data_IF_462869330954
#
_entry.id   IF_462869330954
#
_cell.length_a   1.000
_cell.length_b   1.000
_cell.length_c   1.000
_cell.angle_alpha   90.00
_cell.angle_beta   90.00
_cell.angle_gamma   90.00
#
_symmetry.space_group_name_H-M   'P 1'
#
loop_
_entity.id
_entity.type
_entity.pdbx_description
1 polymer ?
#
# COMPACT_ATOMS: atom_id res chain seq x y z
N UNK A 1 -31.27 -23.33 20.52
CA UNK A 1 -30.61 -22.15 19.51
C UNK A 1 -29.55 -22.65 19.11
N UNK A 2 -29.78 -23.62 17.88
CA UNK A 2 -28.52 -23.90 17.73
C UNK A 2 -27.50 -22.91 16.55
N UNK A 3 -26.59 -22.52 16.86
CA UNK A 3 -25.51 -21.54 15.68
C UNK A 3 -24.98 -22.18 14.96
N UNK A 4 -25.51 -22.25 13.47
CA UNK A 4 -25.24 -23.32 12.24
C UNK A 4 -23.96 -22.01 11.80
N UNK A 5 -22.27 -22.45 12.13
CA UNK A 5 -21.24 -21.92 11.32
C UNK A 5 -21.58 -22.35 10.00
N UNK A 6 -21.82 -21.85 8.69
CA UNK A 6 -21.83 -22.03 7.46
C UNK A 6 -20.23 -21.34 6.79
N UNK A 7 -19.82 -22.57 6.42
CA UNK A 7 -18.34 -22.57 5.66
C UNK A 7 -18.58 -22.08 4.08
N UNK A 8 -18.62 -21.04 3.67
CA UNK A 8 -18.25 -21.03 2.48
C UNK A 8 -17.05 -21.04 1.68
N UNK A 9 -16.89 -21.26 0.73
CA UNK A 9 -15.49 -21.23 -0.15
C UNK A 9 -16.21 -20.57 -1.58
N UNK A 10 -15.92 -19.33 -2.09
CA UNK A 10 -15.94 -19.10 -3.19
C UNK A 10 -14.82 -19.43 -3.91
N UNK A 11 -14.74 -20.55 -4.58
CA UNK A 11 -12.94 -20.68 -5.20
C UNK A 11 -13.15 -20.08 -6.35
N UNK A 12 -11.75 -19.27 -6.46
CA UNK A 12 -11.09 -18.77 -7.75
C UNK A 12 -10.93 -20.43 -8.94
N UNK A 13 -11.54 -20.23 -9.78
CA UNK A 13 -11.49 -21.36 -10.97
C UNK A 13 -10.20 -21.29 -10.83
N UNK A 14 -9.47 -22.93 -10.90
CA UNK A 14 -7.70 -22.76 -11.59
C UNK A 14 -7.86 -23.65 -13.24
N UNK A 15 -7.48 -22.57 -13.83
CA UNK A 15 -7.05 -22.53 -15.35
C UNK A 15 -6.37 -21.35 -15.51
N UNK A 16 -5.03 -21.41 -16.03
CA UNK A 16 -4.34 -22.31 -16.35
C UNK A 16 -2.80 -22.68 -15.91
N UNK A 17 -2.00 -23.09 -15.84
CA UNK A 17 -0.55 -23.18 -15.73
C UNK A 17 0.36 -23.87 -16.60
N UNK A 18 1.37 -23.54 -17.27
CA UNK A 18 2.09 -23.66 -17.71
C UNK A 18 2.43 -24.04 -19.56
N UNK A 19 2.78 -23.73 -20.22
CA UNK A 19 3.90 -23.03 -20.84
C UNK A 19 4.70 -22.32 -20.98
N UNK A 20 6.11 -22.31 -20.53
CA UNK A 20 7.29 -21.37 -20.22
C UNK A 20 8.21 -22.15 -20.65
N UNK A 21 8.58 -22.21 -22.27
CA UNK A 21 10.32 -22.37 -22.39
C UNK A 21 10.16 -21.77 -23.98
N UNK A 22 11.67 -20.93 -24.02
CA UNK A 22 12.34 -21.19 -25.35
C UNK A 22 11.45 -19.72 -26.48
N UNK A 23 11.64 -18.75 -26.70
CA UNK A 23 13.08 -18.51 -27.13
C UNK A 23 13.57 -17.17 -26.85
N UNK A 24 14.65 -16.70 -26.78
CA UNK A 24 15.59 -15.63 -26.66
C UNK A 24 15.68 -15.44 -27.94
N UNK A 25 15.64 -14.31 -28.97
CA UNK A 25 16.11 -13.66 -29.68
C UNK A 25 15.96 -12.25 -29.68
N UNK A 26 16.91 -11.53 -29.10
CA UNK A 26 18.25 -10.67 -29.33
C UNK A 26 17.63 -9.80 -30.46
N UNK A 27 16.91 -8.62 -29.27
CA UNK A 27 16.98 -7.06 -29.61
C UNK A 27 17.83 -6.81 -28.82
N UNK A 28 19.20 -6.03 -29.19
CA UNK A 28 20.00 -4.87 -28.56
C UNK A 28 19.15 -4.09 -28.06
N UNK A 29 18.21 -3.96 -26.71
CA UNK A 29 17.66 -2.94 -25.94
C UNK A 29 18.63 -1.80 -26.40
N UNK A 30 18.59 -0.93 -27.31
CA UNK A 30 19.07 0.50 -26.77
C UNK A 30 19.46 0.35 -25.15
N UNK A 31 20.40 0.58 -24.16
CA UNK A 31 20.86 -0.30 -23.17
C UNK A 31 21.17 1.39 -22.78
N UNK A 32 20.07 1.75 -22.24
CA UNK A 32 20.11 3.17 -21.47
C UNK A 32 21.10 3.11 -20.64
N UNK A 33 22.26 3.95 -21.07
CA UNK A 33 23.03 4.09 -19.78
C UNK A 33 22.97 4.78 -18.80
N UNK A 34 21.76 5.30 -18.50
CA UNK A 34 21.54 5.27 -17.51
C UNK A 34 21.09 4.05 -16.12
N UNK A 35 20.21 3.03 -17.22
CA UNK A 35 20.06 2.26 -16.14
C UNK A 35 21.07 0.81 -15.87
N UNK A 36 22.24 0.87 -16.85
CA UNK A 36 23.33 0.23 -16.30
C UNK A 36 24.06 0.79 -15.21
N UNK A 37 24.35 2.11 -15.61
CA UNK A 37 24.88 2.83 -13.64
C UNK A 37 24.00 2.65 -12.41
N UNK A 38 22.72 2.69 -12.64
CA UNK A 38 21.73 2.90 -11.73
C UNK A 38 21.73 0.66 -11.23
N UNK A 39 21.72 0.13 -12.00
CA UNK A 39 22.02 -0.86 -11.35
C UNK A 39 23.67 -1.71 -10.51
N UNK A 40 24.44 -0.56 -11.11
CA UNK A 40 25.85 -0.57 -10.18
C UNK A 40 25.71 -0.14 -8.84
N UNK A 41 24.74 1.62 -9.10
CA UNK A 41 24.58 1.83 -7.87
C UNK A 41 23.52 0.77 -6.89
N UNK A 42 22.44 0.19 -7.06
CA UNK A 42 21.65 -0.63 -6.54
C UNK A 42 22.66 -1.49 -6.04
N UNK A 43 23.85 -2.53 -6.53
CA UNK A 43 24.64 -3.23 -6.83
C UNK A 43 25.47 -3.06 -5.37
N UNK A 44 25.88 -1.52 -5.14
CA UNK A 44 26.65 -1.11 -4.26
C UNK A 44 26.01 -0.21 -3.25
N UNK A 45 24.57 -0.76 -2.98
CA UNK A 45 23.99 -0.01 -1.84
C UNK A 45 24.59 -0.58 -1.01
N UNK A 46 24.89 0.37 0.58
CA UNK A 46 25.21 0.05 2.05
C UNK A 46 24.04 -1.25 2.69
N UNK A 47 24.16 -2.00 3.44
CA UNK A 47 23.17 -2.62 3.53
C UNK A 47 21.92 -2.35 4.27
N UNK A 48 21.66 -1.21 5.16
CA UNK A 48 20.96 -0.60 5.44
C UNK A 48 19.91 0.16 4.28
N UNK A 49 20.53 0.45 3.24
CA UNK A 49 19.81 1.16 1.87
C UNK A 49 19.51 0.05 1.38
N UNK A 50 20.07 -1.34 0.90
CA UNK A 50 19.72 -3.22 0.41
C UNK A 50 18.33 -3.30 1.30
N UNK A 51 18.52 -2.90 2.35
CA UNK A 51 17.08 -3.30 2.90
C UNK A 51 15.75 -2.51 2.86
N UNK A 52 16.19 -1.29 2.18
CA UNK A 52 15.04 -0.25 1.98
C UNK A 52 14.86 -0.58 0.25
N UNK A 53 15.52 -1.00 -0.53
CA UNK A 53 15.68 -1.39 -1.92
C UNK A 53 14.57 -2.99 -2.26
N UNK A 54 15.11 -3.85 -1.28
CA UNK A 54 14.26 -5.15 -0.78
C UNK A 54 13.04 -4.73 -0.63
N UNK A 55 12.68 -4.45 0.46
CA UNK A 55 11.31 -4.05 1.26
C UNK A 55 10.37 -2.98 0.17
N UNK A 56 11.11 -1.82 -0.50
CA UNK A 56 10.35 -1.02 -1.30
C UNK A 56 10.59 -1.50 -2.39
N UNK A 57 10.83 -2.16 -3.40
CA UNK A 57 11.19 -2.88 -4.25
C UNK A 57 11.26 -1.59 -5.58
N UNK A 58 12.82 -1.25 -5.12
CA UNK A 58 13.24 0.41 -5.50
C UNK A 58 13.77 -0.03 -6.82
N UNK A 59 13.42 1.02 -7.84
CA UNK A 59 13.50 1.11 -9.22
C UNK A 59 14.24 2.56 -9.24
N UNK A 60 15.43 3.26 -9.60
CA UNK A 60 15.61 4.37 -10.22
C UNK A 60 15.40 4.66 -11.58
N UNK A 61 15.00 5.66 -11.99
CA UNK A 61 14.99 5.70 -13.50
C UNK A 61 15.29 7.21 -13.69
N UNK A 62 15.35 7.71 -15.14
CA UNK A 62 15.34 8.99 -15.22
C UNK A 62 14.05 9.99 -16.09
N UNK A 63 13.66 11.14 -15.55
CA UNK A 63 12.60 11.58 -16.63
C UNK A 63 12.82 13.11 -15.66
N UNK A 64 13.89 13.72 -16.97
CA UNK A 64 13.76 15.43 -16.35
C UNK A 64 12.23 16.02 -16.65
N UNK A 65 11.73 15.45 -17.97
CA UNK A 65 10.33 16.14 -18.38
C UNK A 65 9.27 16.47 -16.88
N UNK A 66 8.99 15.01 -16.27
CA UNK A 66 8.22 14.74 -15.06
C UNK A 66 8.73 15.71 -14.03
N UNK A 67 10.14 15.94 -13.43
CA UNK A 67 10.82 16.55 -12.64
C UNK A 67 10.59 18.13 -12.76
N UNK A 68 10.34 18.38 -14.39
CA UNK A 68 10.23 19.86 -14.49
C UNK A 68 9.01 20.05 -14.81
N UNK A 69 7.96 19.21 -14.77
CA UNK A 69 6.37 19.53 -14.51
C UNK A 69 6.39 19.38 -13.12
N UNK A 70 6.82 19.06 -12.09
CA UNK A 70 7.45 18.61 -10.59
C UNK A 70 7.78 19.86 -9.99
N UNK A 71 8.40 20.53 -10.97
CA UNK A 71 9.30 21.66 -10.05
C UNK A 71 10.73 20.77 -8.78
N UNK A 72 11.12 19.26 -9.34
CA UNK A 72 11.84 18.62 -8.35
C UNK A 72 12.99 18.60 -9.21
N UNK A 73 14.14 18.55 -8.10
CA UNK A 73 15.47 17.68 -8.73
C UNK A 73 15.38 16.05 -8.70
N UNK A 74 14.83 15.21 -7.35
CA UNK A 74 13.93 13.88 -7.40
C UNK A 74 12.65 13.76 -7.10
N UNK A 75 12.27 12.52 -7.37
CA UNK A 75 10.72 12.28 -7.24
C UNK A 75 10.97 10.91 -7.06
N UNK A 76 10.77 10.86 -5.33
CA UNK A 76 9.58 9.30 -5.19
C UNK A 76 8.41 8.87 -4.98
N UNK A 77 7.70 7.87 -6.15
CA UNK A 77 6.54 7.67 -6.41
C UNK A 77 6.65 6.26 -5.50
N UNK A 78 5.58 5.55 -4.71
CA UNK A 78 5.43 4.93 -4.09
C UNK A 78 3.50 3.90 -4.66
N UNK A 79 3.84 2.78 -5.43
CA UNK A 79 2.33 2.43 -5.45
C UNK A 79 2.16 0.91 -4.12
N UNK A 80 0.91 0.95 -3.57
CA UNK A 80 0.51 0.65 -2.62
C UNK A 80 0.09 -0.64 -3.64
N UNK A 81 0.32 -1.98 -3.52
CA UNK A 81 -0.54 -3.19 -3.77
C UNK A 81 -1.45 -3.96 -2.70
N UNK A 82 -2.49 -4.20 -3.04
CA UNK A 82 -3.21 -5.06 -2.00
C UNK A 82 -3.78 -6.47 -2.51
N UNK A 83 -3.86 -7.96 -2.25
CA UNK A 83 -4.66 -8.82 -2.89
C UNK A 83 -5.60 -9.43 -1.64
N UNK A 84 -6.94 -9.76 -2.06
CA UNK A 84 -7.64 -10.23 -0.72
C UNK A 84 -8.37 -11.23 -1.28
N UNK A 85 -9.09 -11.90 -0.65
CA UNK A 85 -10.18 -12.73 -0.59
C UNK A 85 -11.49 -12.48 0.44
N UNK A 86 -12.43 -12.75 0.19
CA UNK A 86 -13.37 -12.40 1.03
C UNK A 86 -14.29 -13.42 0.95
N UNK A 87 -15.09 -13.57 2.82
CA UNK A 87 -15.83 -14.81 2.92
C UNK A 87 -17.61 -14.11 2.93
N UNK A 88 -18.48 -14.28 2.44
CA UNK A 88 -19.85 -13.95 3.00
C UNK A 88 -20.08 -14.77 4.15
N UNK A 89 -20.20 -13.60 5.55
CA UNK A 89 -20.96 -14.25 6.39
C UNK A 89 -22.10 -14.31 7.21
N UNK A 90 -22.70 -13.24 7.00
CA UNK A 90 -24.47 -12.89 7.05
C UNK A 90 -24.55 -11.78 6.39
N UNK A 91 -26.10 -12.77 5.47
CA UNK A 91 -26.97 -11.96 4.54
C UNK A 91 -28.07 -11.66 5.26
N UNK A 92 -28.63 -11.10 5.58
CA UNK A 92 -30.22 -11.00 5.69
C UNK A 92 -30.77 -9.56 5.95
N UNK A 93 -32.57 -10.11 5.65
CA UNK A 93 -32.75 -8.63 5.72
C UNK A 93 -33.30 -7.65 6.56
N UNK A 94 -33.54 -6.58 6.97
CA UNK A 94 -33.23 -5.76 7.67
C UNK A 94 -34.94 -5.55 8.54
N UNK A 95 -35.21 -6.45 9.71
CA UNK A 95 -36.69 -6.29 9.98
C UNK A 95 -37.57 -4.92 10.25
N UNK A 96 -36.85 -3.83 10.14
CA UNK A 96 -37.60 -2.27 9.83
C UNK A 96 -37.83 -1.84 8.51
N UNK A 97 -36.72 -3.05 7.59
CA UNK A 97 -37.13 -1.85 6.13
C UNK A 97 -36.96 -3.64 5.24
N UNK A 98 -37.82 -4.72 4.99
CA UNK A 98 -37.62 -5.65 4.28
C UNK A 98 -36.93 -5.42 3.37
N UNK A 99 -37.19 -4.31 2.58
CA UNK A 99 -36.49 -3.94 1.17
C UNK A 99 -34.99 -3.59 0.89
N UNK A 100 -34.28 -3.93 2.25
CA UNK A 100 -32.86 -3.74 2.58
C UNK A 100 -32.08 -5.05 2.85
N UNK A 101 -31.25 -5.44 2.45
CA UNK A 101 -30.19 -6.60 3.32
C UNK A 101 -28.83 -6.43 3.66
N UNK A 102 -28.63 -6.55 5.15
CA UNK A 102 -27.64 -6.40 5.55
C UNK A 102 -26.46 -7.32 5.49
N UNK A 103 -25.47 -6.90 4.74
CA UNK A 103 -24.28 -7.94 4.39
C UNK A 103 -23.36 -8.00 5.13
N UNK A 104 -22.42 -8.47 5.59
CA UNK A 104 -21.29 -8.78 6.24
C UNK A 104 -20.40 -9.83 5.52
N UNK A 105 -19.30 -8.62 5.87
CA UNK A 105 -18.34 -9.79 4.54
C UNK A 105 -16.52 -9.84 5.70
N UNK A 106 -16.00 -11.13 5.96
CA UNK A 106 -14.77 -11.23 6.60
C UNK A 106 -13.44 -10.88 5.28
N UNK A 107 -12.85 -10.28 5.57
CA UNK A 107 -11.91 -10.00 4.59
C UNK A 107 -10.53 -10.92 5.02
N UNK A 108 -10.02 -11.58 4.29
CA UNK A 108 -8.44 -12.21 4.11
C UNK A 108 -7.70 -11.82 3.27
N UNK A 109 -6.64 -11.16 3.93
CA UNK A 109 -5.88 -10.37 3.01
C UNK A 109 -4.24 -11.79 2.56
N UNK A 110 -4.20 -11.16 1.18
CA UNK A 110 -3.52 -12.33 0.58
C UNK A 110 -2.09 -12.15 0.45
N UNK A 111 -2.04 -10.53 0.53
CA UNK A 111 -0.81 -9.71 -0.09
C UNK A 111 -1.14 -8.55 0.44
N UNK A 112 0.01 -7.76 0.91
CA UNK A 112 0.18 -5.87 1.14
C UNK A 112 1.81 -5.37 0.50
N UNK A 113 1.73 -4.96 -0.32
CA UNK A 113 3.38 -4.46 -0.58
C UNK A 113 3.29 -3.02 -1.16
N UNK A 114 4.62 -2.42 -1.10
CA UNK A 114 4.45 -1.50 -1.93
C UNK A 114 6.11 -1.72 -3.34
N UNK A 115 5.46 -0.91 -4.42
CA UNK A 115 6.47 -0.42 -5.37
C UNK A 115 7.36 0.59 -4.87
N UNK A 116 8.31 1.35 -5.39
CA UNK A 116 8.97 2.58 -5.45
C UNK A 116 9.70 2.99 -7.05
N UNK A 117 9.58 3.78 -7.52
CA UNK A 117 10.08 4.83 -8.36
C UNK A 117 10.94 5.66 -7.97
N UNK A 118 11.87 5.70 -8.06
CA UNK A 118 13.01 7.12 -7.51
C UNK A 118 13.35 7.70 -8.90
N UNK A 119 12.48 8.68 -9.55
CA UNK A 119 13.00 9.87 -10.67
C UNK A 119 14.05 10.45 -10.10
N UNK A 120 15.10 10.56 -11.35
CA UNK A 120 16.27 11.31 -10.87
C UNK A 120 16.37 12.64 -12.53
N UNK A 121 17.38 13.45 -12.21
CA UNK A 121 17.96 14.10 -13.35
C UNK A 121 18.74 13.16 -14.56
N UNK A 122 18.40 13.21 -15.32
CA UNK A 122 19.97 12.73 -16.16
C UNK A 122 21.11 13.28 -15.89
N UNK A 123 21.48 14.26 -15.72
CA UNK A 123 22.43 14.96 -15.64
C UNK A 123 22.70 14.69 -13.79
N UNK A 124 22.00 14.23 -13.17
CA UNK A 124 22.35 13.75 -11.81
C UNK A 124 23.23 12.26 -11.48
N UNK A 125 24.95 12.78 -11.73
CA UNK A 125 25.70 11.90 -11.44
C UNK A 125 26.62 11.68 -10.58
N UNK A 126 26.67 12.09 -9.17
CA UNK A 126 27.40 12.22 -8.32
C UNK A 126 28.38 10.76 -7.93
N UNK A 127 29.78 10.97 -7.73
CA UNK A 127 30.46 10.27 -7.30
C UNK A 127 30.52 9.30 -6.23
N UNK A 128 29.76 9.61 -5.39
CA UNK A 128 28.93 8.69 -4.17
C UNK A 128 27.87 9.18 -3.83
N UNK A 129 27.16 7.98 -4.95
CA UNK A 129 25.52 8.22 -4.88
C UNK A 129 24.93 8.31 -2.84
N UNK A 130 25.15 7.30 -2.35
CA UNK A 130 24.70 7.39 -1.23
C UNK A 130 25.10 7.68 -0.39
N UNK A 131 25.87 8.85 -0.73
CA UNK A 131 26.49 9.68 -0.09
C UNK A 131 25.76 11.08 0.15
N UNK A 132 24.98 11.48 -1.39
CA UNK A 132 24.84 12.51 -1.64
C UNK A 132 23.06 13.08 -0.95
N UNK A 133 23.13 13.59 -0.68
CA UNK A 133 21.95 14.42 0.11
C UNK A 133 20.78 14.41 -0.59
N UNK A 134 20.40 14.59 -2.11
CA UNK A 134 19.26 14.52 -2.63
C UNK A 134 18.80 12.94 -2.53
N UNK A 135 19.14 11.48 -2.87
CA UNK A 135 19.00 10.24 -3.25
C UNK A 135 18.81 9.89 -1.52
N UNK A 136 20.09 10.43 -0.45
CA UNK A 136 19.09 9.95 0.72
C UNK A 136 17.97 10.71 1.02
N UNK A 137 17.59 11.87 0.37
CA UNK A 137 16.02 12.53 0.74
C UNK A 137 15.09 11.52 -0.11
N UNK A 138 15.18 11.05 -1.40
CA UNK A 138 14.11 10.16 -1.88
C UNK A 138 14.48 9.11 -1.09
N UNK A 139 15.21 8.42 -0.60
CA UNK A 139 15.01 6.84 0.74
C UNK A 139 14.29 7.41 1.39
N UNK A 140 14.35 8.77 1.95
CA UNK A 140 13.91 8.72 3.15
C UNK A 140 12.03 8.87 2.68
N UNK A 141 11.65 9.13 1.82
CA UNK A 141 10.49 8.65 1.35
C UNK A 141 10.13 7.35 1.07
N UNK A 142 11.08 6.39 0.48
CA UNK A 142 10.79 5.24 0.71
C UNK A 142 11.02 4.53 2.11
N UNK A 143 11.56 5.51 3.23
CA UNK A 143 11.60 4.88 4.66
C UNK A 143 10.26 5.40 5.10
N UNK A 144 9.56 6.33 5.14
CA UNK A 144 8.45 6.59 5.03
C UNK A 144 6.77 5.49 4.89
N UNK A 145 6.96 5.19 3.39
CA UNK A 145 5.98 4.18 2.75
C UNK A 145 6.54 2.59 3.09
N UNK A 146 7.69 2.51 3.43
CA UNK A 146 7.79 1.10 4.11
C UNK A 146 7.77 1.25 5.44
N UNK A 147 7.28 2.44 6.14
CA UNK A 147 7.43 2.29 7.48
C UNK A 147 6.50 0.68 8.78
N UNK A 148 7.44 -0.08 8.76
CA UNK A 148 6.89 -0.65 9.86
C UNK A 148 4.93 -1.06 10.61
N UNK A 149 4.78 0.31 10.68
CA UNK A 149 3.60 1.09 11.31
C UNK A 149 2.80 1.24 10.22
N UNK A 150 3.16 1.75 9.04
CA UNK A 150 2.20 1.96 8.38
C UNK A 150 1.40 0.29 7.47
N UNK A 151 2.55 -0.41 7.61
CA UNK A 151 1.80 -2.31 7.54
C UNK A 151 1.26 -2.76 8.06
N UNK A 152 1.19 -2.27 9.03
CA UNK A 152 0.55 -2.69 10.03
C UNK A 152 -0.96 -2.27 10.22
N UNK A 153 -0.73 -0.71 10.18
CA UNK A 153 -2.12 0.25 10.15
C UNK A 153 -3.28 -0.18 8.82
N UNK A 154 -2.50 -1.10 7.68
CA UNK A 154 -2.80 -1.40 6.33
C UNK A 154 -3.30 -2.54 6.49
N UNK A 155 -2.75 -3.49 7.10
CA UNK A 155 -3.47 -4.84 7.63
C UNK A 155 -4.98 -4.48 8.23
N UNK A 156 -4.39 -3.59 9.90
CA UNK A 156 -6.20 -3.39 10.35
C UNK A 156 -7.07 -2.89 9.31
N UNK A 157 -6.45 -2.39 8.68
CA UNK A 157 -7.48 -0.97 7.65
C UNK A 157 -8.08 -2.49 6.74
N UNK A 158 -7.29 -3.05 6.04
CA UNK A 158 -7.41 -3.81 4.94
C UNK A 158 -8.20 -4.85 5.14
N UNK A 159 -7.88 -5.21 6.64
CA UNK A 159 -8.14 -6.59 6.86
C UNK A 159 -9.99 -6.60 7.84
N UNK A 160 -10.11 -5.53 8.23
CA UNK A 160 -11.10 -5.49 9.22
C UNK A 160 -12.42 -5.53 8.52
N UNK A 161 -13.39 -6.48 9.16
CA UNK A 161 -14.69 -6.28 8.46
C UNK A 161 -15.56 -5.83 7.84
N UNK A 162 -15.99 -6.31 6.62
CA UNK A 162 -17.32 -5.22 6.01
C UNK A 162 -18.44 -5.25 6.25
N UNK A 163 -19.04 -4.52 6.59
CA UNK A 163 -20.56 -4.47 6.66
C UNK A 163 -21.18 -3.28 5.86
N UNK A 164 -22.38 -3.45 5.42
CA UNK A 164 -22.98 -2.57 4.42
C UNK A 164 -24.23 -2.91 3.80
N UNK A 165 -25.47 -2.16 3.80
CA UNK A 165 -26.73 -2.35 3.03
C UNK A 165 -26.81 -2.42 1.91
N UNK A 166 -27.66 -3.22 0.98
CA UNK A 166 -27.56 -3.04 0.17
C UNK A 166 -29.47 -2.83 -0.73
N UNK A 167 -30.52 -2.42 -1.30
CA UNK A 167 -31.72 -2.46 -1.66
C UNK A 167 -31.45 -4.28 -2.09
N UNK A 168 -32.41 -4.67 -1.56
CA UNK A 168 -33.03 -5.97 -1.94
C UNK A 168 -33.83 -6.19 -3.29
N UNK A 169 -33.27 -6.91 -4.20
CA UNK A 169 -34.00 -7.26 -5.87
C UNK A 169 -34.75 -8.09 -5.16
N UNK A 170 -36.01 -7.95 -5.75
CA UNK A 170 -37.28 -8.42 -5.82
C UNK A 170 -36.69 -9.85 -6.57
N UNK A 171 -36.50 -11.12 -6.17
CA UNK A 171 -36.05 -12.43 -6.96
C UNK A 171 -37.32 -12.91 -7.47
N UNK A 172 -37.51 -13.12 -8.71
CA UNK A 172 -39.17 -14.27 -9.25
C UNK A 172 -38.74 -15.26 -9.19
N UNK A 173 -37.12 -15.57 -8.50
CA UNK A 173 -36.79 -17.42 -9.06
C UNK A 173 -36.68 -17.84 -7.29
N UNK A 174 -37.37 -19.07 -6.99
CA UNK A 174 -36.93 -19.36 -6.22
C UNK A 174 -35.29 -19.83 -5.72
N UNK A 175 -35.08 -19.08 -4.84
CA UNK A 175 -33.56 -18.86 -4.43
C UNK A 175 -33.50 -20.04 -3.77
N UNK A 176 -32.99 -21.34 -4.13
CA UNK A 176 -32.29 -22.28 -3.72
C UNK A 176 -31.57 -21.82 -2.36
N UNK A 177 -31.87 -22.39 -1.03
CA UNK A 177 -31.60 -21.51 0.38
C UNK A 177 -30.20 -21.26 0.57
N UNK A 178 -29.50 -21.59 -0.36
CA UNK A 178 -27.26 -21.48 -0.34
C UNK A 178 -26.62 -20.13 -0.60
N UNK A 179 -27.55 -19.68 -2.06
CA UNK A 179 -26.65 -18.80 -2.56
C UNK A 179 -27.78 -17.58 -2.94
N UNK A 180 -26.99 -16.20 -3.06
CA UNK A 180 -27.97 -15.04 -3.38
C UNK A 180 -28.17 -15.06 -4.76
N UNK A 181 -28.57 -15.28 -5.42
CA UNK A 181 -28.94 -14.84 -6.92
C UNK A 181 -27.81 -13.95 -7.65
N UNK A 182 -27.65 -14.64 -9.49
CA UNK A 182 -26.19 -14.22 -9.24
C UNK A 182 -25.79 -12.16 -9.67
N UNK A 183 -27.59 -11.69 -9.88
CA UNK A 183 -26.95 -10.19 -9.80
C UNK A 183 -26.68 -9.32 -8.69
N UNK A 184 -27.77 -10.17 -7.42
CA UNK A 184 -27.40 -9.81 -6.01
C UNK A 184 -25.71 -9.96 -5.60
N UNK A 185 -25.08 -11.02 -6.05
CA UNK A 185 -24.15 -11.58 -5.76
C UNK A 185 -23.03 -10.55 -6.40
N UNK A 186 -23.22 -10.02 -7.65
CA UNK A 186 -22.23 -8.85 -8.14
C UNK A 186 -22.68 -8.18 -7.81
N UNK A 187 -23.51 -7.35 -7.47
CA UNK A 187 -23.72 -6.52 -6.42
C UNK A 187 -23.10 -6.11 -5.11
N UNK A 188 -22.66 -7.07 -4.15
CA UNK A 188 -22.12 -7.38 -3.06
C UNK A 188 -21.00 -7.55 -3.29
N UNK A 189 -20.44 -8.28 -4.39
CA UNK A 189 -18.82 -8.26 -4.89
C UNK A 189 -18.56 -6.46 -5.51
N UNK A 190 -19.20 -5.74 -5.88
CA UNK A 190 -18.93 -4.68 -6.26
C UNK A 190 -18.74 -3.56 -5.19
N UNK A 191 -19.70 -3.49 -4.29
CA UNK A 191 -19.76 -2.99 -3.34
C UNK A 191 -18.54 -3.26 -1.95
N UNK A 192 -17.93 -4.48 -2.10
CA UNK A 192 -16.83 -5.16 -1.47
C UNK A 192 -15.25 -4.23 -1.85
N UNK A 193 -15.47 -4.35 -2.90
CA UNK A 193 -14.57 -4.15 -4.12
C UNK A 193 -14.20 -2.56 -3.63
N UNK A 194 -15.84 -1.79 -4.27
CA UNK A 194 -15.69 -0.42 -3.69
C UNK A 194 -15.21 0.31 -2.35
N UNK A 195 -15.69 -0.38 -0.70
CA UNK A 195 -15.03 -0.23 0.48
C UNK A 195 -13.67 -0.24 0.88
N UNK A 196 -13.07 -1.72 -0.15
CA UNK A 196 -11.63 -1.85 0.13
C UNK A 196 -10.49 -0.68 -0.75
N UNK A 197 -11.09 -0.52 -2.02
CA UNK A 197 -10.94 0.54 -2.76
C UNK A 197 -10.46 1.95 -1.98
N UNK A 198 -11.64 2.30 -1.23
CA UNK A 198 -11.59 3.37 -0.49
C UNK A 198 -10.94 3.29 0.95
N UNK A 199 -10.89 2.07 1.03
CA UNK A 199 -9.90 1.68 2.84
C UNK A 199 -8.46 1.73 1.86
N UNK A 200 -7.95 1.19 1.17
CA UNK A 200 -6.92 1.21 0.39
C UNK A 200 -6.32 2.68 -0.24
N UNK A 201 -7.18 3.78 -0.52
CA UNK A 201 -7.10 5.11 -1.10
C UNK A 201 -6.70 5.51 0.28
N UNK A 202 -7.25 5.93 1.60
CA UNK A 202 -7.20 6.09 3.09
C UNK A 202 -5.32 5.88 3.22
N UNK A 203 -4.94 4.12 3.24
CA UNK A 203 -3.81 4.16 3.43
C UNK A 203 -2.74 5.35 2.61
N UNK A 204 -2.90 5.32 1.27
CA UNK A 204 -2.45 6.51 0.51
C UNK A 204 -2.09 7.70 0.50
N UNK A 205 -3.40 7.93 0.81
CA UNK A 205 -3.83 9.70 1.44
C UNK A 205 -2.98 9.89 2.49
N UNK A 206 -3.04 9.33 3.80
CA UNK A 206 -2.23 9.18 4.52
C UNK A 206 -0.50 9.06 4.49
N UNK A 207 -0.06 8.28 3.65
CA UNK A 207 1.47 8.14 3.07
C UNK A 207 1.62 9.50 2.68
N UNK A 208 0.99 10.26 1.69
CA UNK A 208 1.51 11.33 0.82
C UNK A 208 1.37 12.19 1.86
N UNK A 209 0.12 12.46 2.81
CA UNK A 209 0.26 13.43 3.62
C UNK A 209 1.59 13.41 4.68
N UNK A 210 2.24 12.50 4.78
CA UNK A 210 3.41 12.24 5.51
C UNK A 210 4.54 12.18 5.39
N UNK A 211 4.46 12.27 3.48
CA UNK A 211 5.61 12.73 2.65
C UNK A 211 5.48 13.96 2.10
N UNK A 212 4.46 14.67 1.98
CA UNK A 212 4.28 16.03 2.04
C UNK A 212 4.72 16.61 3.44
N UNK A 213 4.57 16.65 4.36
CA UNK A 213 4.85 16.61 5.52
C UNK A 213 6.53 16.59 5.23
N UNK A 214 7.38 15.70 5.42
CA UNK A 214 8.74 15.61 5.43
C UNK A 214 9.26 16.74 4.40
N UNK A 215 8.80 16.78 2.90
CA UNK A 215 9.16 17.73 1.94
C UNK A 215 9.09 19.07 2.40
N UNK A 216 8.14 19.44 3.22
CA UNK A 216 7.90 20.90 3.44
C UNK A 216 9.18 21.18 4.72
N UNK A 217 9.25 20.27 5.88
CA UNK A 217 9.95 20.14 6.89
C UNK A 217 11.31 20.18 6.12
N UNK A 218 12.33 19.22 5.05
CA UNK A 218 13.64 19.23 4.82
C UNK A 218 13.62 20.25 3.31
N UNK A 219 12.70 20.90 3.05
CA UNK A 219 12.77 21.72 2.06
C UNK A 219 13.16 21.30 0.48
N UNK A 220 12.07 19.95 0.58
CA UNK A 220 12.37 19.44 -0.75
C UNK A 220 14.07 18.44 -0.57
N UNK A 221 14.27 17.88 0.42
CA UNK A 221 15.69 18.06 0.63
C UNK A 221 16.70 18.33 1.37
N UNK A 222 16.69 20.52 0.80
CA UNK A 222 17.61 21.02 0.65
C UNK A 222 18.39 21.14 2.87
N UNK A 223 17.34 20.98 3.23
CA UNK A 223 18.08 21.22 5.00
C UNK A 223 17.69 20.17 5.37
N UNK A 224 18.22 19.75 6.41
CA UNK A 224 18.61 18.28 7.17
C UNK A 224 17.61 18.42 8.17
N UNK A 225 16.78 17.38 8.58
CA UNK A 225 15.95 17.21 9.17
C UNK A 225 16.70 16.94 10.70
N UNK A 226 16.44 17.87 11.48
CA UNK A 226 17.74 17.93 12.82
C UNK A 226 17.26 16.36 13.79
N UNK A 227 16.83 16.81 14.98
CA UNK A 227 16.44 15.70 15.50
C UNK A 227 16.07 13.95 14.52
N UNK A 228 16.32 13.59 13.79
CA UNK A 228 15.60 12.81 12.67
C UNK A 228 14.15 11.94 13.56
N UNK A 229 14.70 11.02 14.77
CA UNK A 229 14.33 9.96 15.25
C UNK A 229 13.32 10.83 16.29
N UNK A 230 12.97 12.10 16.56
CA UNK A 230 12.21 12.41 17.70
C UNK A 230 10.89 13.25 15.79
N UNK A 231 11.18 13.80 14.96
CA UNK A 231 10.35 14.04 13.88
C UNK A 231 9.37 12.59 13.51
N UNK A 232 10.61 11.32 12.80
CA UNK A 232 9.59 10.57 12.82
C UNK A 232 9.08 9.30 13.61
N UNK A 233 9.30 9.88 15.36
CA UNK A 233 8.41 9.19 15.82
C UNK A 233 7.05 9.51 16.00
N UNK A 234 6.31 10.62 15.95
CA UNK A 234 5.15 11.20 15.73
C UNK A 234 4.30 10.28 14.03
N UNK A 235 5.20 9.98 12.99
CA UNK A 235 4.56 9.26 12.06
C UNK A 235 3.68 8.03 12.21
N UNK A 236 2.56 7.73 11.52
CA UNK A 236 1.88 6.79 11.97
C UNK A 236 1.39 6.52 13.33
N UNK A 237 1.69 7.41 14.05
CA UNK A 237 1.33 7.71 15.47
C UNK A 237 -0.41 7.95 15.27
N UNK A 238 -1.07 6.95 16.65
CA UNK A 238 -2.36 7.09 16.95
C UNK A 238 -3.04 8.59 16.65
N UNK A 239 -2.36 9.30 17.45
CA UNK A 239 -2.54 11.01 17.45
C UNK A 239 -2.63 11.57 16.19
N UNK A 240 -1.15 11.75 15.46
CA UNK A 240 -1.26 11.81 14.09
C UNK A 240 -2.04 11.38 13.19
N UNK A 241 -2.29 9.84 13.37
CA UNK A 241 -3.37 9.71 12.29
C UNK A 241 -4.85 10.63 12.69
N UNK A 242 -5.16 10.63 14.27
CA UNK A 242 -6.60 11.40 14.27
C UNK A 242 -6.15 12.89 13.89
N UNK A 243 -5.51 13.59 14.24
CA UNK A 243 -4.48 15.20 13.88
C UNK A 243 -4.81 15.03 11.63
N UNK A 244 -4.63 13.95 11.28
CA UNK A 244 -4.91 13.65 9.73
C UNK A 244 -6.21 13.23 9.78
N UNK A 245 -7.00 13.60 9.91
CA UNK A 245 -8.75 12.99 10.34
C UNK A 245 -8.39 11.68 9.62
N UNK A 246 -8.02 10.52 9.95
CA UNK A 246 -8.11 9.16 9.62
C UNK A 246 -9.50 8.19 9.20
N UNK A 247 -10.01 8.38 8.21
CA UNK A 247 -11.85 7.96 8.06
C UNK A 247 -11.91 6.92 8.93
N UNK A 248 -11.42 5.80 9.69
CA UNK A 248 -11.78 4.61 9.88
C UNK A 248 -11.16 4.21 11.52
N UNK A 249 -11.76 5.65 12.01
CA UNK A 249 -11.70 5.75 13.86
C UNK A 249 -11.32 4.54 14.44
N UNK A 250 -12.34 4.03 13.90
CA UNK A 250 -12.62 2.87 15.32
C UNK A 250 -11.59 1.57 14.98
N UNK A 251 -10.44 1.70 14.40
CA UNK A 251 -9.81 1.07 13.86
C UNK A 251 -8.31 1.13 14.99
N UNK A 252 -8.27 2.63 14.94
CA UNK A 252 -6.95 3.06 15.57
C UNK A 252 -6.94 2.42 17.07
N UNK A 253 -8.32 1.68 17.58
CA UNK A 253 -7.65 1.03 18.96
C UNK A 253 -6.22 -0.26 18.71
N UNK A 254 -7.14 -0.94 17.79
CA UNK A 254 -6.28 -2.27 17.77
C UNK A 254 -5.00 -2.00 17.04
N UNK A 255 -4.75 -0.80 15.98
CA UNK A 255 -3.94 -0.27 15.64
C UNK A 255 -2.62 -0.26 16.83
N UNK A 256 -2.82 0.98 17.60
CA UNK A 256 -2.24 1.61 18.55
C UNK A 256 -1.85 0.66 19.43
N UNK A 257 -2.42 -0.48 19.68
CA UNK A 257 -2.27 -1.57 20.69
C UNK A 257 -0.46 -2.72 19.68
N UNK A 258 -1.02 -2.86 18.37
CA UNK A 258 0.04 -3.29 17.56
C UNK A 258 1.17 -2.30 17.36
N UNK A 259 0.93 -1.43 16.73
CA UNK A 259 2.29 -0.36 16.39
C UNK A 259 3.28 -0.01 17.73
N UNK A 260 2.89 0.01 18.86
CA UNK A 260 3.86 0.20 20.07
C UNK A 260 5.31 -0.76 19.93
N UNK A 261 5.30 -1.88 19.26
CA UNK A 261 6.02 -2.99 18.87
C UNK A 261 6.59 -3.18 17.83
N UNK A 262 6.16 -2.21 16.83
CA UNK A 262 6.75 -1.88 15.53
C UNK A 262 8.51 -1.39 15.70
N UNK A 263 9.41 -1.82 14.92
CA UNK A 263 10.62 -1.54 14.97
C UNK A 263 10.98 -0.46 14.21
N UNK A 264 10.34 0.59 14.22
CA UNK A 264 10.29 1.76 13.36
C UNK A 264 11.64 2.65 13.84
N UNK A 265 11.91 2.29 14.97
CA UNK A 265 13.44 3.40 15.15
C UNK A 265 14.45 2.72 13.78
N UNK A 266 15.03 1.35 14.64
CA UNK A 266 15.24 0.74 13.29
C UNK A 266 15.53 0.84 11.88
N UNK A 267 14.20 1.01 11.95
CA UNK A 267 13.87 1.03 10.25
C UNK A 267 14.06 2.77 9.81
N UNK A 268 14.18 3.61 10.15
CA UNK A 268 14.99 4.71 10.15
C UNK A 268 16.57 5.39 9.91
N UNK A 269 17.22 4.33 10.58
CA UNK A 269 18.45 4.13 10.88
C UNK A 269 18.76 3.45 9.48
N UNK A 270 17.94 3.15 8.65
CA UNK A 270 18.56 2.21 7.66
C UNK A 270 19.31 3.50 6.47
N UNK A 271 18.42 4.21 6.49
CA UNK A 271 18.87 5.15 5.87
C UNK A 271 20.17 6.57 6.11
N UNK A 272 20.31 6.47 7.33
CA UNK A 272 20.72 7.68 8.32
C UNK A 272 22.43 7.74 7.80
N UNK A 273 22.93 8.94 7.36
CA UNK A 273 24.17 9.29 6.52
C UNK A 273 25.14 8.57 7.57
N UNK A 274 25.96 7.49 6.74
CA UNK A 274 27.46 7.24 7.57
C UNK A 274 28.42 8.26 7.37
#
# INVERSE_FOLDING_TARGET
>A
MLASSLKFYLGISPALAFVALAFSTLLPSTQDPHAERFAQWIESAPPGIQRLIDVGQVRLETNDQELAAHKKQGLTKFNFHYDYRYRLTKVHRIESNPSVLAVTANIQLAEIGWTHHVVLMKSYQPAEPWKSRLLQHEFDHVSISTDPRLKILAKECLGARIEFELPSVPTTENSTENQPPAPLATRMERQIKTLMDQRAKEIERITQLLNDRFDRESKDGVQTIGARETFFSDFFSPDTLRKLDFQFPKLLDPYASACRRAPWKEHYLLNAPY
#
